data_IF_433842025188
#
_entry.id   IF_433842025188
#
_cell.length_a   1.000
_cell.length_b   1.000
_cell.length_c   1.000
_cell.angle_alpha   90.00
_cell.angle_beta   90.00
_cell.angle_gamma   90.00
#
_symmetry.space_group_name_H-M   'P 1'
#
loop_
_entity.id
_entity.type
_entity.pdbx_description
1 polymer ?
#
# COMPACT_ATOMS: atom_id res chain seq x y z
N UNK A 1 -11.48 -20.10 -12.38
CA UNK A 1 -10.33 -18.94 -12.76
C UNK A 1 -9.96 -19.42 -14.02
N UNK A 2 -10.73 -19.56 -15.18
CA UNK A 2 -10.07 -21.03 -16.00
C UNK A 2 -10.64 -20.32 -17.60
N UNK A 3 -11.15 -18.94 -17.85
CA UNK A 3 -11.62 -18.09 -19.34
C UNK A 3 -10.67 -17.16 -20.07
N UNK A 4 -9.63 -16.75 -19.19
CA UNK A 4 -9.32 -15.66 -19.81
C UNK A 4 -7.48 -15.30 -20.60
N UNK A 5 -7.15 -17.50 -20.39
CA UNK A 5 -6.28 -17.45 -21.15
C UNK A 5 -5.63 -17.45 -22.62
N UNK A 6 -6.99 -17.66 -23.20
CA UNK A 6 -6.64 -17.86 -24.98
C UNK A 6 -6.49 -17.05 -26.20
N UNK A 7 -6.89 -15.23 -25.20
CA UNK A 7 -6.67 -14.14 -26.46
C UNK A 7 -5.55 -13.46 -26.52
N UNK A 8 -5.13 -13.08 -27.14
CA UNK A 8 -3.57 -12.02 -27.51
C UNK A 8 -3.97 -11.03 -26.46
N UNK A 9 -3.24 -10.66 -25.29
CA UNK A 9 -3.26 -10.20 -24.35
C UNK A 9 -1.89 -9.50 -24.51
N UNK A 10 -2.17 -8.31 -23.79
CA UNK A 10 -0.79 -7.67 -23.99
C UNK A 10 -0.42 -7.48 -22.54
N UNK A 11 1.08 -8.49 -22.39
CA UNK A 11 1.32 -8.53 -20.85
C UNK A 11 2.76 -7.33 -20.76
N UNK A 12 2.34 -6.92 -19.52
CA UNK A 12 3.40 -6.18 -18.75
C UNK A 12 3.56 -6.51 -17.55
N UNK A 13 4.68 -6.53 -17.03
CA UNK A 13 5.25 -7.17 -15.80
C UNK A 13 5.56 -6.25 -15.51
N UNK A 14 5.20 -5.76 -13.38
CA UNK A 14 5.80 -5.64 -12.91
C UNK A 14 6.95 -5.82 -12.42
N UNK A 15 8.54 -5.64 -12.29
CA UNK A 15 9.40 -6.30 -11.77
C UNK A 15 9.39 -6.39 -10.30
N UNK A 16 9.20 -5.18 -9.56
CA UNK A 16 9.09 -4.96 -7.94
C UNK A 16 8.19 -5.79 -7.11
N UNK A 17 6.86 -6.09 -7.55
CA UNK A 17 5.95 -6.92 -6.85
C UNK A 17 5.61 -8.20 -7.49
N UNK A 18 6.24 -8.88 -8.68
CA UNK A 18 5.59 -10.20 -9.28
C UNK A 18 4.44 -10.04 -9.69
N UNK A 19 3.99 -9.00 -9.97
CA UNK A 19 2.43 -8.55 -10.23
C UNK A 19 2.40 -8.68 -11.40
N UNK A 20 1.54 -9.32 -12.39
CA UNK A 20 1.38 -9.47 -14.27
C UNK A 20 0.17 -8.56 -14.23
N UNK A 21 0.62 -8.00 -15.08
CA UNK A 21 -0.63 -6.67 -15.79
C UNK A 21 -1.31 -7.19 -16.95
N UNK A 22 -2.06 -6.83 -17.42
CA UNK A 22 -2.99 -7.49 -18.62
C UNK A 22 -3.91 -6.30 -18.97
N UNK A 23 -3.99 -6.17 -20.50
CA UNK A 23 -5.03 -5.66 -20.86
C UNK A 23 -5.54 -6.01 -22.11
N UNK A 24 -6.76 -6.28 -22.76
CA UNK A 24 -7.39 -6.56 -24.12
C UNK A 24 -8.36 -5.92 -24.16
N UNK A 25 -8.58 -4.85 -25.34
CA UNK A 25 -9.38 -3.93 -25.98
C UNK A 25 -10.57 -4.59 -26.66
N UNK A 26 -10.28 -5.91 -26.44
CA UNK A 26 -11.27 -6.09 -26.90
C UNK A 26 -13.13 -6.72 -26.41
N UNK A 27 -12.36 -6.67 -24.97
CA UNK A 27 -13.52 -6.82 -23.69
C UNK A 27 -14.11 -5.33 -23.54
N UNK A 28 -14.91 -6.00 -23.18
CA UNK A 28 -16.37 -4.66 -22.24
C UNK A 28 -15.27 -3.85 -21.43
N UNK A 29 -15.55 -2.52 -21.30
CA UNK A 29 -15.43 -1.62 -20.56
C UNK A 29 -15.10 -1.89 -19.21
N UNK A 30 -14.14 -2.17 -18.16
CA UNK A 30 -14.04 -2.24 -16.64
C UNK A 30 -13.83 -3.93 -17.21
N UNK A 31 -13.95 -4.45 -17.82
CA UNK A 31 -13.18 -5.67 -17.81
C UNK A 31 -11.65 -6.04 -18.97
N UNK A 32 -11.57 -5.11 -19.56
CA UNK A 32 -10.51 -4.75 -20.85
C UNK A 32 -9.17 -5.06 -19.66
N UNK A 33 -9.11 -4.59 -18.57
CA UNK A 33 -7.64 -4.76 -17.92
C UNK A 33 -8.30 -5.40 -16.62
N UNK A 34 -6.80 -6.05 -16.18
CA UNK A 34 -6.71 -6.94 -15.14
C UNK A 34 -5.25 -7.23 -14.23
N UNK A 35 -4.80 -7.48 -13.14
CA UNK A 35 -3.90 -8.16 -12.37
C UNK A 35 -4.06 -9.29 -12.44
N UNK A 36 -2.85 -10.60 -12.61
CA UNK A 36 -2.72 -11.59 -11.70
C UNK A 36 -1.40 -11.24 -10.95
N UNK A 37 -2.06 -11.64 -9.78
CA UNK A 37 -1.06 -11.60 -8.78
C UNK A 37 0.31 -12.66 -8.53
N UNK A 38 1.27 -12.17 -7.97
CA UNK A 38 2.25 -13.25 -7.68
C UNK A 38 1.53 -14.63 -7.14
N UNK A 39 2.11 -15.69 -7.81
CA UNK A 39 1.91 -17.07 -7.18
C UNK A 39 2.34 -17.50 -6.29
N UNK A 40 3.49 -16.91 -6.05
CA UNK A 40 3.50 -17.15 -4.19
C UNK A 40 2.94 -16.56 -3.31
N UNK A 41 1.84 -15.60 -3.71
CA UNK A 41 1.08 -15.00 -2.57
C UNK A 41 -0.58 -16.33 -2.52
N UNK A 42 -0.25 -17.36 -3.03
CA UNK A 42 -1.52 -18.71 -3.15
C UNK A 42 -2.57 -17.89 -3.08
N UNK A 43 -3.56 -17.88 -1.49
CA UNK A 43 -4.79 -17.40 -1.33
C UNK A 43 -4.72 -16.47 -0.70
N UNK A 44 -3.69 -15.47 0.05
CA UNK A 44 -3.44 -14.07 0.61
C UNK A 44 -3.41 -13.01 -0.34
N UNK A 45 -4.01 -13.30 -1.60
CA UNK A 45 -4.15 -11.92 -2.55
C UNK A 45 -4.57 -11.26 -1.98
N UNK A 46 -4.20 -9.93 -1.67
CA UNK A 46 -4.91 -8.91 -1.57
C UNK A 46 -5.43 -7.56 -2.35
N UNK A 47 -5.93 -6.81 -2.94
CA UNK A 47 -6.03 -5.65 -3.94
C UNK A 47 -5.26 -4.45 -3.05
N UNK A 48 -4.70 -4.38 -2.09
CA UNK A 48 -3.80 -3.50 -1.51
C UNK A 48 -2.73 -3.64 -2.08
N UNK A 49 -1.85 -4.76 -2.75
CA UNK A 49 -0.71 -5.26 -3.22
C UNK A 49 -0.16 -4.69 -4.33
N UNK A 50 -1.33 -3.68 -5.25
CA UNK A 50 -1.04 -2.95 -6.56
C UNK A 50 -0.26 -1.74 -5.89
N UNK A 51 0.77 -1.28 -6.48
CA UNK A 51 1.77 -0.12 -6.04
C UNK A 51 0.40 0.74 -6.79
N UNK A 52 0.83 2.15 -5.85
CA UNK A 52 0.29 3.40 -6.88
C UNK A 52 0.22 3.85 -7.87
N UNK A 53 1.70 3.31 -8.62
CA UNK A 53 1.54 3.70 -9.51
C UNK A 53 1.21 2.72 -10.76
N UNK A 54 0.57 1.53 -10.73
CA UNK A 54 -0.10 0.62 -11.30
C UNK A 54 -1.98 0.86 -10.74
N UNK A 55 -2.22 1.40 -9.57
CA UNK A 55 -3.32 1.35 -9.39
C UNK A 55 -4.25 2.78 -10.25
N UNK A 56 -3.46 3.64 -10.59
CA UNK A 56 -4.58 4.16 -11.59
C UNK A 56 -4.53 4.07 -13.23
N UNK A 57 -3.46 3.11 -13.47
CA UNK A 57 -3.91 2.84 -14.60
C UNK A 57 -4.39 1.79 -14.84
N UNK A 58 -4.53 0.95 -13.59
CA UNK A 58 -5.78 -0.03 -13.59
C UNK A 58 -7.12 0.32 -13.17
N UNK A 59 -7.50 1.47 -12.63
CA UNK A 59 -8.67 2.23 -12.33
C UNK A 59 -9.46 2.78 -13.25
N UNK A 60 -8.73 3.05 -14.35
CA UNK A 60 -8.86 3.98 -15.82
C UNK A 60 -8.61 5.72 -15.09
N UNK A 61 -7.83 5.90 -14.22
CA UNK A 61 -7.58 7.29 -14.13
C UNK A 61 -6.22 7.79 -15.27
N UNK A 62 -5.62 6.76 -15.68
CA UNK A 62 -4.22 7.12 -16.79
C UNK A 62 -4.74 5.66 -17.45
N UNK A 63 -4.22 6.09 -19.40
CA UNK A 63 -4.58 5.40 -20.02
C UNK A 63 -2.80 4.80 -20.12
N UNK A 64 -1.86 5.58 -19.64
CA UNK A 64 -0.35 5.68 -19.35
C UNK A 64 -0.04 4.70 -18.58
N UNK A 65 0.56 3.84 -19.47
CA UNK A 65 1.48 2.53 -17.81
C UNK A 65 2.64 3.30 -17.53
N UNK A 66 2.89 2.90 -15.83
CA UNK A 66 4.05 2.96 -15.15
C UNK A 66 5.22 3.14 -16.20
N UNK A 67 5.53 2.44 -17.49
CA UNK A 67 6.39 2.50 -18.04
C UNK A 67 6.89 4.04 -19.10
N UNK A 68 5.06 4.08 -19.59
CA UNK A 68 5.34 5.34 -20.88
C UNK A 68 5.13 6.38 -20.10
N UNK A 69 4.71 6.57 -18.65
CA UNK A 69 4.19 8.15 -18.20
C UNK A 69 5.74 8.53 -17.38
N UNK A 70 5.99 9.43 -18.79
CA UNK A 70 7.54 10.66 -18.33
C UNK A 70 7.07 11.38 -16.89
N UNK A 71 6.14 11.68 -16.52
CA UNK A 71 5.60 12.73 -15.55
C UNK A 71 5.37 12.17 -14.65
N UNK A 72 5.56 10.80 -14.21
CA UNK A 72 5.53 10.73 -12.69
C UNK A 72 6.50 11.11 -11.26
N UNK A 73 6.12 12.12 -10.56
CA UNK A 73 7.46 12.77 -9.75
C UNK A 73 8.15 11.41 -8.60
N UNK A 74 8.86 11.09 -9.06
CA UNK A 74 9.58 10.27 -7.87
C UNK A 74 10.46 11.19 -6.82
N UNK A 75 9.55 11.38 -6.18
CA UNK A 75 10.30 12.78 -4.88
C UNK A 75 10.83 11.75 -3.65
N UNK A 76 12.59 11.89 -2.99
CA UNK A 76 13.02 11.46 -2.30
C UNK A 76 12.04 11.07 -0.74
N UNK A 77 11.14 11.57 -0.34
CA UNK A 77 10.08 11.26 0.43
C UNK A 77 9.16 10.74 0.58
N UNK A 78 9.01 10.16 -0.92
CA UNK A 78 8.41 8.85 -1.25
C UNK A 78 8.18 8.03 -0.24
N UNK A 79 7.33 6.96 0.20
CA UNK A 79 7.93 6.09 0.90
C UNK A 79 7.36 4.68 -0.03
N UNK A 80 8.16 3.75 0.27
CA UNK A 80 8.01 2.73 -0.84
C UNK A 80 6.52 2.04 -0.80
N UNK A 81 6.08 1.24 -1.54
CA UNK A 81 4.54 0.41 -1.75
C UNK A 81 5.01 -1.03 -0.50
N UNK A 82 3.66 -0.11 0.51
CA UNK A 82 3.69 -1.34 1.62
C UNK A 82 2.10 -1.61 1.38
N UNK A 83 2.23 -3.24 1.54
CA UNK A 83 0.42 -3.58 1.64
C UNK A 83 -0.27 -2.88 2.87
N UNK A 84 -1.18 -3.21 2.56
CA UNK A 84 -2.49 -3.18 4.06
C UNK A 84 -2.22 -4.56 5.39
N UNK A 85 -1.64 -3.32 5.91
CA UNK A 85 -1.42 -4.20 7.68
C UNK A 85 -2.50 -4.15 8.37
N UNK A 86 -3.98 -3.96 7.96
CA UNK A 86 -4.94 -4.10 9.29
C UNK A 86 -5.09 -5.39 9.53
N UNK A 87 -5.29 -5.47 10.66
CA UNK A 87 -5.85 -7.07 11.41
C UNK A 87 -4.15 -7.74 12.28
N UNK A 88 -3.36 -7.02 11.15
CA UNK A 88 -1.92 -7.67 11.48
C UNK A 88 -1.53 -6.91 13.03
N UNK A 89 0.01 -8.03 13.53
CA UNK A 89 1.08 -7.26 14.63
C UNK A 89 1.11 -5.77 14.27
N UNK A 90 1.25 -5.60 12.83
CA UNK A 90 1.74 -3.72 12.50
C UNK A 90 0.90 -2.98 12.03
N UNK A 91 -0.51 -3.46 12.51
CA UNK A 91 -1.18 -2.54 12.33
C UNK A 91 -0.68 -0.86 12.97
N UNK A 92 -1.65 0.14 12.15
CA UNK A 92 -1.78 1.64 13.27
C UNK A 92 -2.45 1.86 13.73
N UNK A 93 -1.58 1.58 14.97
CA UNK A 93 -2.50 2.59 16.63
C UNK A 93 -2.31 3.76 16.77
N UNK A 94 -3.19 5.19 16.45
CA UNK A 94 -3.35 6.18 16.46
C UNK A 94 -2.79 6.36 18.60
N UNK A 95 -1.57 7.41 18.63
CA UNK A 95 -1.44 7.55 19.72
C UNK A 95 -1.28 9.31 19.75
N UNK A 96 -1.54 9.82 20.89
CA UNK A 96 -1.38 10.99 21.40
C UNK A 96 0.08 12.02 20.64
N UNK A 97 0.32 12.76 19.63
CA UNK A 97 1.35 13.24 19.07
C UNK A 97 2.37 14.30 19.82
N UNK A 98 1.12 14.63 20.64
CA UNK A 98 1.40 15.85 21.96
C UNK A 98 2.07 15.74 22.78
N UNK A 99 3.18 16.40 23.64
CA UNK A 99 3.75 15.82 25.07
C UNK A 99 2.33 15.89 25.68
N UNK A 100 2.42 16.13 27.39
CA UNK A 100 1.37 16.36 28.73
C UNK A 100 1.89 17.88 28.49
N UNK A 101 1.22 18.60 28.45
CA UNK A 101 0.98 20.36 28.66
C UNK A 101 1.08 20.55 30.19
N UNK A 102 0.75 19.69 31.14
CA UNK A 102 1.21 19.91 32.43
C UNK A 102 1.51 19.48 33.12
N UNK A 103 2.94 19.61 33.64
CA UNK A 103 3.80 18.90 34.80
C UNK A 103 3.50 18.59 35.75
N UNK A 104 3.15 17.62 36.44
CA UNK A 104 2.61 17.45 38.10
C UNK A 104 3.34 17.18 38.72
N UNK A 105 3.36 18.41 39.81
CA UNK A 105 4.26 17.96 41.31
C UNK A 105 4.76 16.87 41.75
N UNK A 106 5.98 16.51 41.80
CA UNK A 106 6.25 15.08 42.45
C UNK A 106 6.78 15.54 44.01
N UNK A 107 5.83 14.62 45.01
CA UNK A 107 6.29 15.10 46.24
C UNK A 107 7.94 14.54 46.47
N UNK A 108 8.09 15.40 47.74
CA UNK A 108 9.92 14.87 48.11
C UNK A 108 9.42 13.66 49.06
N UNK A 109 10.20 12.53 49.18
CA UNK A 109 10.20 11.15 49.47
C UNK A 109 10.53 11.55 51.09
N UNK A 110 10.98 12.31 51.44
CA UNK A 110 11.47 12.69 52.66
C UNK A 110 10.62 12.84 54.07
N UNK A 111 10.74 11.67 54.95
CA UNK A 111 10.24 11.84 55.99
C UNK A 111 10.35 13.30 56.85
N UNK A 112 8.84 13.67 57.12
CA UNK A 112 9.05 14.70 58.45
C UNK A 112 10.05 15.28 59.21
N UNK A 113 11.11 15.96 59.18
CA UNK A 113 11.90 16.23 60.57
C UNK A 113 11.13 16.33 61.64
N UNK A 114 11.09 15.37 62.83
CA UNK A 114 10.45 15.56 64.22
C UNK A 114 11.31 16.71 64.51
N UNK A 115 11.02 17.59 64.80
CA UNK A 115 11.63 18.95 65.76
C UNK A 115 11.37 18.17 67.46
N UNK A 116 12.60 17.85 68.54
CA UNK A 116 12.50 17.65 69.89
C UNK A 116 12.09 18.73 70.44
#
# INVERSE_FOLDING_TARGET
IGIFTYLPTYFISSPLTGNKYYENPRYFFGRNRWVIYNKNMDLNYEASMVPAEWFGWLHYKTDYTPCEDPGRPVYKWMADHTENLSGTNKQYVPYTSTREKIEAWQPPITPPKTTS
#
